data_IF_058271426267
#
_entry.id   IF_058271426267
#
_cell.length_a   1.000
_cell.length_b   1.000
_cell.length_c   1.000
_cell.angle_alpha   90.00
_cell.angle_beta   90.00
_cell.angle_gamma   90.00
#
_symmetry.space_group_name_H-M   'P 1'
#
loop_
_entity.id
_entity.type
_entity.pdbx_description
1 polymer ?
#
# COMPACT_ATOMS: atom_id res chain seq x y z
N UNK A 1 -31.63 -0.79 -7.32
CA UNK A 1 -30.96 0.05 -6.84
C UNK A 1 -30.71 1.09 -5.74
N UNK A 2 -31.86 1.47 -5.47
CA UNK A 2 -32.45 1.88 -4.17
C UNK A 2 -31.11 1.68 -3.22
N UNK A 3 -31.47 0.15 -2.88
CA UNK A 3 -30.65 -0.40 -1.67
C UNK A 3 -29.39 -0.39 -1.81
N UNK A 4 -28.53 -0.16 -3.08
CA UNK A 4 -27.35 0.21 -3.00
C UNK A 4 -26.71 1.42 -2.05
N UNK A 5 -27.56 2.84 -3.29
CA UNK A 5 -26.99 3.94 -2.38
C UNK A 5 -27.47 4.31 -0.76
N UNK A 6 -28.59 3.49 -0.64
CA UNK A 6 -28.65 3.99 0.89
C UNK A 6 -27.73 3.03 1.99
N UNK A 7 -27.11 1.71 1.44
CA UNK A 7 -26.07 1.48 2.32
C UNK A 7 -25.09 2.15 2.22
N UNK A 8 -24.61 2.64 1.18
CA UNK A 8 -23.02 4.01 0.70
C UNK A 8 -23.19 5.01 1.53
N UNK A 9 -24.67 5.58 1.63
CA UNK A 9 -24.92 6.96 2.53
C UNK A 9 -24.57 6.34 3.91
N UNK A 10 -25.08 5.39 4.31
CA UNK A 10 -25.27 4.57 6.00
C UNK A 10 -23.86 4.35 6.27
N UNK A 11 -23.03 3.79 5.22
CA UNK A 11 -21.63 3.14 5.50
C UNK A 11 -20.89 4.78 5.68
N UNK A 12 -20.97 5.78 4.81
CA UNK A 12 -20.45 6.81 5.03
C UNK A 12 -20.58 7.39 6.01
N UNK A 13 -21.68 7.95 6.74
CA UNK A 13 -22.48 8.45 7.80
C UNK A 13 -21.41 7.66 9.04
N UNK A 14 -21.15 6.70 9.53
CA UNK A 14 -20.25 5.78 10.35
C UNK A 14 -18.77 6.20 10.07
N UNK A 15 -18.10 6.24 9.23
CA UNK A 15 -16.65 6.83 8.70
C UNK A 15 -17.36 7.28 7.40
N UNK A 16 -16.39 8.72 6.84
CA UNK A 16 -16.33 8.69 5.63
C UNK A 16 -15.87 8.08 4.45
N UNK A 17 -16.11 7.34 3.42
CA UNK A 17 -15.62 6.78 2.08
C UNK A 17 -14.04 7.25 2.28
N UNK A 18 -12.57 6.71 1.89
CA UNK A 18 -11.63 7.35 1.40
C UNK A 18 -11.06 6.97 0.05
N UNK A 19 -11.89 6.06 -0.38
CA UNK A 19 -11.95 5.88 -1.74
C UNK A 19 -13.14 6.33 -2.36
N UNK A 20 -13.32 6.33 -4.19
CA UNK A 20 -14.51 6.60 -4.71
C UNK A 20 -14.72 5.49 -5.41
N UNK A 21 -15.47 4.64 -5.15
CA UNK A 21 -15.67 3.66 -6.50
C UNK A 21 -16.71 3.72 -7.38
N UNK A 22 -16.57 3.60 -8.40
CA UNK A 22 -18.04 3.37 -9.81
C UNK A 22 -18.75 1.88 -9.23
N UNK A 23 -19.93 1.64 -8.15
CA UNK A 23 -21.20 0.77 -8.17
C UNK A 23 -22.23 0.96 -9.21
N UNK A 24 -22.91 -0.20 -9.63
CA UNK A 24 -23.92 -0.31 -10.64
C UNK A 24 -24.65 0.90 -10.37
N UNK A 25 -25.47 1.60 -11.26
CA UNK A 25 -26.13 2.18 -11.41
C UNK A 25 -25.85 3.49 -10.97
N UNK A 26 -24.48 3.83 -11.79
CA UNK A 26 -23.53 4.84 -11.75
C UNK A 26 -23.56 5.68 -9.90
N UNK A 27 -23.61 4.64 -9.23
CA UNK A 27 -23.74 5.00 -7.52
C UNK A 27 -21.95 5.02 -7.30
N UNK A 28 -21.80 6.41 -6.72
CA UNK A 28 -20.13 6.78 -6.32
C UNK A 28 -20.13 6.84 -5.12
N UNK A 29 -19.23 5.87 -4.43
CA UNK A 29 -18.81 6.22 -2.83
C UNK A 29 -18.99 7.14 -2.33
N UNK A 30 -18.01 8.65 -3.34
CA UNK A 30 -17.33 9.21 -2.38
C UNK A 30 -17.35 10.28 -3.48
N UNK A 31 -18.48 10.82 -3.90
CA UNK A 31 -18.72 11.80 -5.35
C UNK A 31 -18.17 13.50 -4.55
N UNK A 32 -17.41 14.03 -5.97
CA UNK A 32 -16.78 15.02 -5.31
C UNK A 32 -15.64 15.22 -4.53
N UNK A 33 -14.89 13.89 -4.37
CA UNK A 33 -13.75 13.84 -4.01
C UNK A 33 -12.65 13.33 -5.32
N UNK A 34 -12.57 14.03 -6.19
CA UNK A 34 -11.41 13.67 -7.01
C UNK A 34 -10.14 13.69 -6.65
N UNK A 35 -9.86 14.24 -5.62
CA UNK A 35 -8.41 14.02 -4.81
C UNK A 35 -8.03 12.76 -3.88
N UNK A 36 -8.95 12.11 -3.65
CA UNK A 36 -8.91 10.93 -3.32
C UNK A 36 -9.09 9.61 -4.35
N UNK A 37 -9.98 9.73 -5.38
CA UNK A 37 -10.14 8.75 -6.40
C UNK A 37 -8.30 9.26 -7.41
N UNK A 38 -8.10 10.36 -7.70
CA UNK A 38 -7.27 10.83 -8.43
C UNK A 38 -6.01 10.33 -7.85
N UNK A 39 -5.42 10.29 -6.55
CA UNK A 39 -4.41 9.98 -5.75
C UNK A 39 -4.33 8.29 -5.41
N UNK A 40 -5.45 7.40 -6.03
CA UNK A 40 -5.08 5.95 -5.56
C UNK A 40 -5.07 5.69 -7.35
N UNK A 41 -5.43 6.30 -8.09
CA UNK A 41 -5.19 6.50 -9.52
C UNK A 41 -3.76 6.54 -10.30
N UNK A 42 -3.29 7.68 -9.93
CA UNK A 42 -1.95 8.13 -9.80
C UNK A 42 -1.06 7.06 -9.15
N UNK A 43 -1.39 7.26 -7.75
CA UNK A 43 -0.68 5.70 -7.50
C UNK A 43 -0.35 4.31 -7.92
N UNK A 44 -1.70 3.95 -8.40
CA UNK A 44 -1.69 2.81 -9.41
C UNK A 44 -0.87 2.87 -11.03
N UNK A 45 -1.15 4.19 -11.67
CA UNK A 45 0.02 4.24 -12.73
C UNK A 45 1.47 4.03 -12.58
N UNK A 46 1.75 4.69 -11.51
CA UNK A 46 3.01 4.31 -10.59
C UNK A 46 3.52 3.22 -10.56
N UNK A 47 2.51 2.08 -10.36
CA UNK A 47 3.01 0.78 -9.60
C UNK A 47 2.70 -0.37 -10.62
N UNK A 48 1.78 -0.28 -11.53
CA UNK A 48 1.23 -0.99 -13.04
C UNK A 48 2.79 -1.35 -13.56
N UNK A 49 3.97 -0.38 -14.02
CA UNK A 49 5.03 -1.27 -14.79
C UNK A 49 5.61 -1.95 -13.26
N UNK A 50 5.53 -1.69 -12.02
CA UNK A 50 6.02 -3.00 -11.23
C UNK A 50 5.39 -4.46 -11.29
N UNK A 51 3.82 -3.63 -11.47
CA UNK A 51 2.90 -5.12 -11.44
C UNK A 51 3.30 -5.93 -12.97
N UNK A 52 3.40 -5.36 -14.10
CA UNK A 52 3.55 -5.95 -15.17
C UNK A 52 4.92 -7.10 -14.77
N UNK A 53 5.92 -6.33 -14.42
CA UNK A 53 7.48 -6.68 -14.26
C UNK A 53 7.25 -8.14 -13.19
N UNK A 54 6.87 -7.94 -12.03
CA UNK A 54 6.27 -9.29 -10.96
C UNK A 54 5.58 -10.34 -11.17
N UNK A 55 4.80 -9.70 -12.70
CA UNK A 55 3.78 -11.10 -13.21
C UNK A 55 2.76 -11.45 -11.95
N UNK A 56 1.88 -10.47 -11.82
CA UNK A 56 1.16 -10.46 -10.76
C UNK A 56 -0.20 -11.77 -10.74
N UNK A 57 -0.26 -12.53 -11.59
CA UNK A 57 -1.26 -13.78 -11.88
C UNK A 57 -0.87 -14.69 -11.13
N UNK A 58 -2.01 -15.15 -10.28
CA UNK A 58 -2.10 -16.41 -9.79
C UNK A 58 -0.79 -16.07 -8.35
N UNK A 59 -0.46 -15.22 -8.13
CA UNK A 59 0.22 -14.67 -6.53
C UNK A 59 -0.28 -14.99 -5.66
N UNK A 60 0.51 -15.37 -4.47
CA UNK A 60 -0.78 -14.84 -3.46
C UNK A 60 -0.22 -13.36 -2.29
N UNK A 61 -0.76 -12.65 -2.53
CA UNK A 61 -0.29 -10.80 -2.00
C UNK A 61 -1.34 -11.06 -0.63
N UNK A 62 -0.69 -10.39 -0.13
CA UNK A 62 -1.16 -9.23 1.49
C UNK A 62 -1.00 -8.00 0.62
N UNK A 63 -2.12 -7.66 0.51
CA UNK A 63 -2.24 -5.86 0.91
C UNK A 63 -2.34 -5.64 2.74
N UNK A 64 -1.53 -5.13 3.41
CA UNK A 64 -1.29 -4.38 4.50
C UNK A 64 -1.82 -2.76 4.39
N UNK A 65 -2.86 -2.80 5.70
CA UNK A 65 -3.55 -1.87 5.40
C UNK A 65 -4.33 -1.42 4.47
N UNK A 66 -4.94 -2.20 3.71
CA UNK A 66 -5.58 -1.90 2.65
C UNK A 66 -6.88 -1.46 2.34
N UNK A 67 -7.40 -0.58 3.72
CA UNK A 67 -8.23 0.34 3.66
C UNK A 67 -9.47 -0.34 3.07
N UNK A 68 -10.22 0.45 1.96
CA UNK A 68 -11.88 -0.03 1.58
C UNK A 68 -10.89 -1.13 0.71
N UNK A 69 -9.87 -1.56 0.00
CA UNK A 69 -10.02 -2.77 -0.71
C UNK A 69 -9.13 -2.09 -2.12
N UNK A 70 -9.53 -0.73 -2.31
CA UNK A 70 -8.74 -0.30 -3.42
C UNK A 70 -7.83 -1.26 -4.55
N UNK A 71 -6.59 -1.38 -4.06
CA UNK A 71 -5.88 -2.44 -4.75
C UNK A 71 -5.66 -3.91 -4.21
N UNK A 72 -6.60 -4.04 -3.37
CA UNK A 72 -7.15 -5.96 -3.29
C UNK A 72 -7.78 -5.99 -4.47
N UNK A 73 -8.58 -5.19 -4.76
CA UNK A 73 -9.76 -5.39 -5.95
C UNK A 73 -8.70 -5.28 -7.28
N UNK A 74 -8.13 -4.35 -7.46
CA UNK A 74 -7.17 -4.46 -8.45
C UNK A 74 -6.04 -5.36 -8.72
N UNK A 75 -5.52 -5.93 -7.55
CA UNK A 75 -4.66 -7.17 -7.75
C UNK A 75 -5.21 -8.42 -8.32
N UNK A 76 -6.75 -8.70 -7.46
CA UNK A 76 -7.48 -9.98 -7.54
C UNK A 76 -8.06 -9.69 -9.06
N UNK A 77 -8.24 -8.76 -10.00
CA UNK A 77 -8.82 -8.74 -10.89
C UNK A 77 -7.82 -8.95 -12.21
N UNK A 78 -6.42 -9.06 -11.69
CA UNK A 78 -5.46 -9.46 -12.45
C UNK A 78 -4.99 -10.79 -12.13
N UNK A 79 -5.70 -11.44 -11.21
CA UNK A 79 -5.39 -12.55 -11.21
C UNK A 79 -4.88 -13.21 -9.87
N UNK A 80 -4.48 -12.50 -9.14
CA UNK A 80 -3.97 -12.63 -7.86
C UNK A 80 -4.65 -13.14 -6.69
N UNK A 81 -4.03 -14.13 -6.16
CA UNK A 81 -4.83 -14.31 -5.09
C UNK A 81 -4.60 -13.45 -3.52
N UNK A 82 -5.61 -12.65 -3.43
CA UNK A 82 -5.39 -11.72 -1.64
C UNK A 82 -5.76 -11.47 -0.71
N UNK A 83 -5.12 -11.68 0.06
CA UNK A 83 -5.44 -10.93 1.55
C UNK A 83 -5.29 -9.56 1.81
N UNK A 84 -6.47 -9.10 1.81
CA UNK A 84 -6.45 -7.60 2.37
C UNK A 84 -6.57 -7.36 3.89
N UNK A 85 -5.63 -6.47 4.84
CA UNK A 85 -5.85 -6.84 6.05
C UNK A 85 -5.57 -5.04 6.34
N UNK A 86 -6.69 -4.90 7.41
CA UNK A 86 -6.62 -3.10 7.61
C UNK A 86 -7.08 -3.92 9.76
N UNK A 87 -6.56 -2.37 10.39
CA UNK A 87 -6.88 -3.05 11.72
C UNK A 87 -8.27 -1.98 11.82
N UNK A 88 -9.11 -1.12 11.23
CA UNK A 88 -10.42 -0.28 11.21
C UNK A 88 -11.34 -1.18 10.59
N UNK A 89 -12.27 -1.80 11.60
CA UNK A 89 -13.26 -2.68 11.09
C UNK A 89 -14.36 -1.83 9.90
N UNK A 90 -14.35 -0.53 10.53
CA UNK A 90 -15.15 0.34 8.62
C UNK A 90 -14.63 0.20 7.83
N UNK A 91 -13.08 -0.28 7.96
CA UNK A 91 -12.51 0.09 6.47
C UNK A 91 -13.00 -1.58 5.83
N UNK A 92 -13.01 -2.28 6.62
CA UNK A 92 -12.98 -3.77 6.45
C UNK A 92 -14.33 -4.30 6.14
N UNK A 93 -15.68 -3.52 6.52
CA UNK A 93 -16.86 -3.73 6.37
C UNK A 93 -16.97 -3.28 4.85
N UNK A 94 -16.61 -2.17 4.61
CA UNK A 94 -16.73 -1.32 3.38
C UNK A 94 -16.05 -2.00 2.31
N UNK A 95 -14.61 -2.94 2.30
CA UNK A 95 -13.73 -3.43 1.66
C UNK A 95 -15.07 -4.44 1.43
N UNK A 96 -14.90 -4.95 2.39
CA UNK A 96 -16.07 -6.70 2.09
C UNK A 96 -17.19 -5.99 1.21
N UNK A 97 -17.85 -4.90 1.40
CA UNK A 97 -19.31 -4.54 0.68
C UNK A 97 -18.93 -4.20 -0.77
N UNK A 98 -18.08 -3.35 -0.70
CA UNK A 98 -17.36 -3.43 -2.38
C UNK A 98 -17.24 -4.48 -3.35
N UNK A 99 -16.34 -5.06 -2.86
CA UNK A 99 -16.48 -6.51 -3.31
C UNK A 99 -17.54 -7.38 -3.66
N UNK A 100 -18.48 -7.79 -2.35
CA UNK A 100 -19.86 -8.23 -2.94
C UNK A 100 -20.72 -7.71 -4.24
N UNK A 101 -20.65 -6.27 -4.13
CA UNK A 101 -21.50 -5.72 -5.37
C UNK A 101 -20.79 -6.13 -6.73
N UNK A 102 -19.37 -5.35 -6.95
CA UNK A 102 -18.17 -5.30 -7.82
C UNK A 102 -17.43 -6.49 -7.92
N UNK A 103 -16.90 -6.68 -7.00
CA UNK A 103 -15.93 -8.35 -7.25
C UNK A 103 -16.23 -9.22 -6.40
N UNK A 104 -17.65 -9.53 -6.54
CA UNK A 104 -17.89 -11.02 -5.88
C UNK A 104 -16.88 -12.32 -6.59
N UNK A 105 -16.81 -12.28 -7.62
CA UNK A 105 -15.58 -13.80 -8.07
C UNK A 105 -14.10 -13.42 -8.02
N UNK A 106 -14.14 -12.39 -7.27
CA UNK A 106 -12.46 -11.82 -7.20
C UNK A 106 -11.94 -12.74 -6.12
N UNK A 107 -10.77 -13.48 -5.86
CA UNK A 107 -10.38 -13.92 -4.78
C UNK A 107 -9.84 -13.16 -4.20
N UNK A 108 -10.46 -12.61 -3.04
CA UNK A 108 -10.09 -11.83 -2.40
C UNK A 108 -10.54 -12.59 -0.80
N UNK A 109 -9.84 -12.26 0.71
CA UNK A 109 -10.19 -12.59 1.87
C UNK A 109 -10.00 -10.95 2.73
N UNK A 110 -10.63 -10.49 2.96
CA UNK A 110 -10.72 -9.07 3.86
C UNK A 110 -10.90 -9.47 5.33
N UNK A 111 -9.52 -8.96 5.96
CA UNK A 111 -9.37 -9.69 7.84
C UNK A 111 -9.19 -7.97 8.49
N UNK A 112 -9.97 -7.88 9.29
CA UNK A 112 -9.89 -7.54 10.41
C UNK A 112 -8.65 -7.67 11.53
N UNK A 113 -7.50 -7.06 11.19
CA UNK A 113 -6.26 -7.87 11.69
C UNK A 113 -5.41 -6.68 12.25
N UNK A 114 -4.15 -6.73 13.21
CA UNK A 114 -3.43 -5.85 13.83
C UNK A 114 -2.04 -6.33 13.18
N UNK A 115 -1.26 -5.88 12.36
CA UNK A 115 -0.07 -6.11 12.15
C UNK A 115 0.88 -6.84 13.64
N UNK A 116 0.45 -5.90 14.59
CA UNK A 116 1.57 -6.33 15.89
C UNK A 116 0.71 -7.68 16.54
N UNK A 117 -0.16 -8.28 15.67
CA UNK A 117 -0.87 -9.15 17.04
C UNK A 117 0.09 -10.98 16.29
N UNK A 118 -0.49 -11.72 17.27
CA UNK A 118 -0.14 -13.16 17.41
C UNK A 118 -0.81 -13.54 16.05
N UNK A 119 -2.06 -13.42 16.07
CA UNK A 119 -2.71 -14.23 14.56
C UNK A 119 -2.29 -13.48 13.32
N UNK A 120 -1.57 -12.38 13.22
CA UNK A 120 -0.27 -11.36 12.11
C UNK A 120 0.63 -12.67 12.15
N UNK A 121 1.79 -12.80 12.63
CA UNK A 121 2.31 -13.95 12.97
C UNK A 121 2.78 -14.86 12.70
N UNK A 122 1.11 -15.58 13.04
CA UNK A 122 0.92 -17.04 12.65
C UNK A 122 0.23 -17.37 11.38
N UNK A 123 0.54 -16.39 10.16
CA UNK A 123 -0.04 -16.21 8.43
C UNK A 123 1.06 -16.63 8.17
N UNK A 124 0.37 -17.39 7.07
CA UNK A 124 1.60 -18.07 5.88
C UNK A 124 2.06 -17.07 5.37
N UNK A 125 3.48 -17.64 4.43
CA UNK A 125 4.18 -16.32 3.56
C UNK A 125 3.23 -16.12 2.63
N UNK A 126 3.52 -15.16 2.21
CA UNK A 126 2.93 -14.47 0.58
C UNK A 126 3.99 -14.20 -0.89
N UNK A 127 3.66 -14.64 -1.41
CA UNK A 127 4.68 -14.28 -2.58
C UNK A 127 5.00 -12.90 -2.77
N UNK A 128 4.35 -11.73 -2.60
CA UNK A 128 3.93 -10.52 -2.43
C UNK A 128 3.38 -9.76 -0.98
N UNK A 129 4.13 -9.09 -1.01
CA UNK A 129 3.69 -7.92 0.06
C UNK A 129 3.67 -6.37 -0.49
N UNK A 130 2.17 -6.01 -0.51
CA UNK A 130 1.81 -4.64 -0.90
C UNK A 130 1.64 -3.58 0.62
N UNK A 131 2.47 -2.72 0.77
CA UNK A 131 2.65 -1.81 2.32
C UNK A 131 2.36 -0.76 1.79
N UNK A 132 1.41 -0.04 1.11
CA UNK A 132 1.09 1.82 0.65
C UNK A 132 0.24 2.00 1.44
N UNK A 133 0.87 3.23 2.18
CA UNK A 133 0.74 4.56 3.24
C UNK A 133 0.45 3.77 4.02
N UNK A 134 1.09 2.81 5.04
CA UNK A 134 1.23 1.83 5.98
C UNK A 134 2.23 2.89 7.16
N UNK A 135 3.25 2.37 6.53
CA UNK A 135 4.66 1.97 7.62
C UNK A 135 4.64 3.92 8.55
N UNK A 136 4.59 4.80 7.62
CA UNK A 136 4.70 6.05 8.19
C UNK A 136 3.01 6.38 9.36
N UNK A 137 2.27 5.75 9.41
CA UNK A 137 1.12 5.79 10.06
C UNK A 137 1.08 4.66 11.82
N UNK A 138 2.16 4.07 11.54
CA UNK A 138 1.87 3.45 12.97
C UNK A 138 3.19 3.24 13.82
N UNK A 139 2.85 2.69 14.87
CA UNK A 139 3.59 3.89 16.22
C UNK A 139 5.12 3.02 16.14
N UNK A 140 5.43 1.75 15.40
CA UNK A 140 6.64 1.17 15.65
C UNK A 140 6.92 1.03 13.85
N UNK A 141 7.40 1.33 13.33
CA UNK A 141 7.41 1.36 11.91
C UNK A 141 8.77 0.05 11.79
N UNK A 142 9.43 -0.58 12.50
CA UNK A 142 10.76 -1.00 12.34
C UNK A 142 10.18 -2.31 12.39
N UNK A 143 9.34 -2.48 13.83
CA UNK A 143 8.82 -3.70 13.60
C UNK A 143 7.67 -3.94 12.67
N UNK A 144 7.24 -2.88 12.51
CA UNK A 144 6.30 -3.40 11.61
C UNK A 144 7.01 -3.83 9.90
N UNK A 145 7.85 -3.06 9.81
CA UNK A 145 8.75 -3.86 8.88
C UNK A 145 9.38 -4.69 8.81
N UNK A 146 9.56 -5.37 10.09
CA UNK A 146 10.21 -6.84 10.02
C UNK A 146 9.55 -7.82 10.14
N UNK A 147 7.75 -7.32 10.90
CA UNK A 147 6.52 -8.42 10.45
C UNK A 147 6.69 -8.53 8.68
N UNK A 148 6.44 -7.42 8.27
CA UNK A 148 6.41 -8.00 6.51
C UNK A 148 7.70 -8.82 6.05
N UNK A 149 8.54 -8.22 6.43
CA UNK A 149 9.93 -9.31 5.51
C UNK A 149 10.08 -10.53 6.13
N UNK A 150 9.30 -10.88 7.49
CA UNK A 150 8.84 -12.67 7.95
C UNK A 150 7.81 -13.24 7.00
N UNK A 151 6.80 -12.14 6.23
CA UNK A 151 5.57 -13.06 5.93
C UNK A 151 5.90 -12.89 4.23
N UNK A 152 6.65 -11.75 3.12
CA UNK A 152 7.55 -12.13 2.46
C UNK A 152 8.77 -11.61 1.71
N UNK A 153 9.18 -12.52 0.80
CA UNK A 153 10.53 -12.33 0.27
C UNK A 153 10.18 -11.09 -0.74
N UNK A 154 9.62 -10.66 -0.85
CA UNK A 154 9.25 -9.60 -2.20
C UNK A 154 8.43 -8.65 -1.65
N UNK A 155 8.48 -7.06 -1.54
CA UNK A 155 7.83 -6.04 -0.81
C UNK A 155 7.88 -5.07 -1.63
N UNK A 156 6.83 -4.22 -2.06
CA UNK A 156 6.55 -3.10 -2.30
C UNK A 156 6.30 -2.00 -1.60
N UNK A 157 7.25 -0.78 -0.51
CA UNK A 157 6.50 0.11 -0.05
C UNK A 157 6.01 1.22 -0.98
N UNK A 158 5.12 1.82 -0.17
CA UNK A 158 4.62 3.14 -0.18
C UNK A 158 4.66 4.17 1.02
N UNK A 159 5.59 5.26 1.26
CA UNK A 159 4.88 6.40 2.57
C UNK A 159 5.32 7.51 2.19
N UNK A 160 5.07 8.33 2.97
CA UNK A 160 5.56 9.44 3.38
C UNK A 160 7.00 9.34 3.36
N UNK A 161 7.94 9.96 2.74
CA UNK A 161 8.95 10.24 3.02
C UNK A 161 9.84 11.42 3.35
N UNK A 162 10.89 11.49 4.27
CA UNK A 162 11.26 12.45 4.60
C UNK A 162 12.15 13.30 3.09
N UNK A 163 11.67 14.68 2.88
CA UNK A 163 12.17 15.57 1.55
C UNK A 163 13.57 16.03 1.72
N UNK A 164 13.91 16.57 2.87
CA UNK A 164 14.86 17.28 3.18
C UNK A 164 16.04 15.97 4.18
N UNK A 165 17.32 16.14 4.02
CA UNK A 165 18.36 15.64 4.73
C UNK A 165 19.38 15.13 3.52
N UNK A 166 20.46 14.92 3.21
CA UNK A 166 22.00 14.19 2.81
C UNK A 166 21.08 13.09 2.19
N UNK A 167 21.09 13.09 1.28
CA UNK A 167 20.24 11.97 0.30
C UNK A 167 21.49 10.38 0.67
N UNK A 168 22.29 10.63 1.25
CA UNK A 168 23.10 9.37 1.62
C UNK A 168 23.18 8.44 3.45
N UNK A 169 22.32 9.36 4.00
CA UNK A 169 22.13 9.34 5.51
C UNK A 169 20.78 9.03 5.93
N UNK A 170 21.27 8.16 7.23
CA UNK A 170 19.79 7.51 7.21
C UNK A 170 19.04 7.96 8.13
N UNK A 171 17.91 8.98 7.72
CA UNK A 171 16.85 9.90 8.90
C UNK A 171 15.81 8.98 9.44
N UNK A 172 15.43 9.65 10.14
CA UNK A 172 13.93 9.22 10.66
C UNK A 172 13.43 10.23 11.56
N UNK A 173 12.10 10.59 10.90
CA UNK A 173 12.01 11.87 11.63
C UNK A 173 10.44 11.93 12.69
N UNK A 174 10.32 11.81 13.81
CA UNK A 174 8.77 11.95 14.38
C UNK A 174 7.78 13.11 14.16
N UNK A 175 7.03 13.58 13.91
CA UNK A 175 6.11 14.55 13.46
C UNK A 175 4.83 14.32 14.41
N UNK A 176 4.62 14.66 15.45
CA UNK A 176 3.50 14.41 16.30
C UNK A 176 2.15 15.35 15.34
N UNK A 177 1.43 14.53 15.49
CA UNK A 177 -0.02 15.34 14.39
C UNK A 177 -0.86 15.14 15.36
N UNK A 178 -1.77 16.89 16.02
CA UNK A 178 -2.67 17.18 16.82
C UNK A 178 -3.39 15.35 16.01
N UNK A 179 -4.10 14.74 17.20
CA UNK A 179 -5.64 13.43 17.22
C UNK A 179 -6.07 14.03 16.36
N UNK A 180 -6.10 12.75 15.11
CA UNK A 180 -6.87 12.96 14.41
C UNK A 180 -7.64 11.64 14.83
N UNK A 181 -8.87 11.72 15.04
CA UNK A 181 -9.96 10.59 15.70
C UNK A 181 -10.35 9.83 14.47
N UNK A 182 -9.98 9.86 13.12
CA UNK A 182 -10.23 9.00 12.01
C UNK A 182 -8.91 8.17 12.26
N UNK A 183 -7.63 8.20 12.85
CA UNK A 183 -6.46 7.25 13.00
C UNK A 183 -6.65 6.54 14.12
N UNK A 184 -6.77 5.03 13.66
CA UNK A 184 -6.75 3.98 14.73
C UNK A 184 -6.01 4.06 15.66
N UNK A 185 -4.27 4.31 14.96
CA UNK A 185 -3.39 4.61 16.25
C UNK A 185 -2.84 5.56 16.93
N UNK A 186 -4.23 6.91 16.24
CA UNK A 186 -3.63 7.97 16.65
C UNK A 186 -2.67 9.11 15.86
N UNK A 187 -2.06 9.89 16.64
CA UNK A 187 -1.24 10.95 16.04
C UNK A 187 -0.05 11.35 15.83
N UNK A 188 0.55 9.96 15.31
CA UNK A 188 1.99 9.92 15.05
C UNK A 188 2.38 9.78 14.05
N UNK A 189 3.11 10.22 13.02
CA UNK A 189 3.55 10.21 11.62
C UNK A 189 5.26 9.98 12.43
N UNK A 190 5.86 9.12 11.35
CA UNK A 190 6.93 8.77 11.34
C UNK A 190 7.26 9.34 9.84
N UNK A 191 8.36 9.64 9.34
CA UNK A 191 8.87 10.08 7.69
C UNK A 191 10.25 9.52 8.16
N UNK A 192 10.23 8.45 7.19
CA UNK A 192 12.01 7.66 7.10
C UNK A 192 12.28 8.45 5.91
N UNK A 193 13.71 8.37 5.77
CA UNK A 193 14.19 8.56 4.39
C UNK A 193 14.36 7.04 3.52
N UNK A 194 15.04 7.27 2.34
CA UNK A 194 14.80 6.12 1.77
C UNK A 194 15.92 5.06 2.40
N UNK A 195 16.93 5.61 2.66
CA UNK A 195 18.30 5.35 3.13
C UNK A 195 18.23 4.74 4.44
N UNK A 196 17.04 5.28 4.84
CA UNK A 196 16.58 4.67 6.39
C UNK A 196 15.91 3.10 5.98
N UNK A 197 14.89 3.03 5.32
CA UNK A 197 14.22 2.08 5.19
C UNK A 197 15.01 0.62 4.49
N UNK A 198 16.20 1.23 2.75
CA UNK A 198 16.85 0.52 3.07
C UNK A 198 17.92 -0.19 3.88
N UNK A 199 18.30 0.43 4.80
CA UNK A 199 19.34 -0.14 6.29
C UNK A 199 18.68 -1.31 6.31
N UNK A 200 17.58 -0.45 7.49
CA UNK A 200 16.28 -1.48 7.92
C UNK A 200 16.04 -2.87 7.10
N UNK A 201 16.11 -2.74 6.26
CA UNK A 201 15.79 -3.81 5.13
C UNK A 201 16.60 -4.61 4.60
N UNK A 202 18.13 -4.26 4.69
CA UNK A 202 19.64 -4.82 4.51
C UNK A 202 19.74 -5.59 5.66
N UNK A 203 19.31 -4.87 6.89
CA UNK A 203 19.52 -5.94 8.29
C UNK A 203 19.02 -7.00 8.25
N UNK A 204 17.75 -6.72 7.41
CA UNK A 204 16.87 -8.10 7.89
C UNK A 204 16.74 -9.11 6.54
N UNK A 205 17.93 -8.79 5.70
CA UNK A 205 18.39 -9.96 4.57
C UNK A 205 17.72 -9.48 3.19
N UNK A 206 17.00 -8.41 2.86
CA UNK A 206 16.70 -7.86 1.57
C UNK A 206 17.47 -7.61 1.13
N UNK A 207 18.38 -8.02 -0.32
CA UNK A 207 19.63 -6.90 -0.59
C UNK A 207 18.89 -6.59 -2.18
N UNK A 208 18.23 -6.49 -2.58
CA UNK A 208 17.81 -6.07 -4.53
C UNK A 208 16.52 -4.86 -3.63
N UNK A 209 16.98 -4.11 -4.01
CA UNK A 209 16.14 -2.62 -3.91
C UNK A 209 16.10 -1.81 -5.11
N UNK A 210 14.47 -1.50 -5.93
CA UNK A 210 14.46 -0.91 -7.21
C UNK A 210 13.10 0.44 -6.37
N UNK A 211 13.87 1.77 -6.89
CA UNK A 211 13.23 2.90 -6.27
C UNK A 211 12.58 3.24 -7.79
N UNK A 212 11.54 3.86 -7.38
CA UNK A 212 10.50 4.44 -7.86
C UNK A 212 10.09 6.44 -7.68
N UNK A 213 11.16 7.20 -7.87
CA UNK A 213 11.70 8.22 -7.39
C UNK A 213 10.31 9.18 -7.99
N UNK A 214 9.86 10.16 -7.26
CA UNK A 214 8.51 11.48 -7.86
C UNK A 214 9.53 12.82 -6.93
N UNK A 215 10.12 13.91 -8.32
CA UNK A 215 10.65 14.49 -7.37
C UNK A 215 9.66 15.25 -7.06
N UNK A 216 8.40 15.15 -7.58
CA UNK A 216 6.80 16.78 -7.13
C UNK A 216 6.37 15.73 -6.26
N UNK A 217 6.16 14.22 -5.73
CA UNK A 217 5.75 14.15 -4.73
C UNK A 217 6.29 13.43 -3.38
N UNK A 218 5.60 14.32 -2.43
CA UNK A 218 6.22 13.70 -0.74
C UNK A 218 6.26 12.22 -0.61
N UNK A 219 6.42 11.16 -1.62
CA UNK A 219 5.73 9.53 -1.36
C UNK A 219 6.89 9.15 -1.88
N UNK A 220 7.63 8.40 -1.31
CA UNK A 220 8.53 7.10 -1.85
C UNK A 220 7.80 5.59 -1.86
N UNK A 221 8.14 5.02 -3.37
CA UNK A 221 7.51 3.58 -3.63
C UNK A 221 9.10 3.00 -3.74
N UNK A 222 9.54 2.61 -3.07
CA UNK A 222 10.57 0.69 -2.65
C UNK A 222 9.67 -0.44 -2.81
N UNK A 223 10.55 -0.93 -4.05
CA UNK A 223 10.32 -2.49 -4.42
C UNK A 223 11.74 -3.02 -3.20
N UNK A 224 11.26 -4.43 -2.54
CA UNK A 224 12.58 -4.51 -1.84
C UNK A 224 12.70 -6.23 -1.98
N UNK A 225 13.49 -7.09 -1.88
CA UNK A 225 13.73 -8.56 -2.88
C UNK A 225 14.44 -9.39 -1.42
N UNK A 226 14.42 -10.14 -1.11
CA UNK A 226 15.79 -11.32 -0.38
C UNK A 226 16.56 -12.35 -1.93
N UNK A 227 15.52 -12.38 -2.97
CA UNK A 227 16.41 -12.85 -3.68
C UNK A 227 16.36 -12.51 -5.27
N UNK A 228 17.38 -12.74 -5.53
CA UNK A 228 18.02 -12.04 -7.09
C UNK A 228 16.30 -12.43 -7.99
N UNK A 229 15.46 -11.45 -8.02
CA UNK A 229 14.19 -11.73 -9.38
C UNK A 229 14.52 -11.11 -10.76
N UNK A 230 14.11 -11.89 -11.88
CA UNK A 230 13.98 -10.88 -12.62
C UNK A 230 13.48 -9.27 -12.97
N UNK A 231 13.35 -9.23 -11.63
CA UNK A 231 12.80 -7.38 -11.67
C UNK A 231 14.20 -6.82 -11.39
N UNK A 232 15.15 -7.17 -11.37
CA UNK A 232 16.69 -6.78 -10.50
C UNK A 232 17.47 -7.04 -11.59
N UNK A 233 17.39 -7.64 -12.34
CA UNK A 233 18.16 -7.80 -13.54
C UNK A 233 19.09 -6.71 -14.43
N UNK A 234 19.72 -6.40 -14.92
CA UNK A 234 21.31 -5.77 -15.08
C UNK A 234 20.90 -4.84 -15.72
N UNK A 235 19.65 -4.62 -16.55
CA UNK A 235 18.91 -3.90 -18.40
C UNK A 235 18.02 -2.70 -16.50
N UNK A 236 17.42 -3.04 -15.68
CA UNK A 236 16.84 -1.90 -14.60
C UNK A 236 17.32 -1.10 -14.25
N UNK A 237 19.04 -1.37 -13.86
CA UNK A 237 19.84 -0.23 -13.76
C UNK A 237 19.67 1.01 -14.43
N UNK A 238 19.27 0.87 -15.84
CA UNK A 238 19.10 1.83 -16.86
C UNK A 238 17.72 2.41 -16.24
N UNK A 239 16.66 1.98 -15.37
CA UNK A 239 15.28 2.63 -14.74
C UNK A 239 15.85 3.14 -13.85
N UNK A 240 16.70 2.54 -12.81
CA UNK A 240 16.80 3.25 -11.59
C UNK A 240 17.72 5.06 -12.01
N UNK A 241 18.06 4.69 -13.14
CA UNK A 241 18.85 5.78 -13.62
C UNK A 241 18.21 6.75 -14.77
N UNK A 242 16.99 6.30 -14.94
CA UNK A 242 16.32 6.62 -16.57
C UNK A 242 15.45 7.73 -16.31
N UNK A 243 15.03 7.77 -14.90
CA UNK A 243 14.33 9.30 -14.78
C UNK A 243 14.63 10.37 -14.20
N UNK A 244 16.38 10.79 -14.25
CA UNK A 244 16.91 11.62 -13.30
C UNK A 244 17.48 12.11 -14.78
N UNK A 245 17.15 11.81 -16.21
CA UNK A 245 17.63 12.47 -17.85
C UNK A 245 16.42 12.94 -18.39
N UNK A 246 14.58 12.41 -18.42
CA UNK A 246 13.90 13.01 -18.79
C UNK A 246 13.54 14.74 -17.96
N UNK A 247 13.86 15.03 -17.27
CA UNK A 247 14.09 16.40 -16.87
C UNK A 247 15.15 17.05 -17.21
N UNK A 248 16.07 16.75 -17.92
CA UNK A 248 17.41 17.73 -18.17
C UNK A 248 17.63 18.19 -19.71
N UNK A 249 16.36 17.71 -20.33
CA UNK A 249 16.09 18.40 -21.91
C UNK A 249 15.41 19.12 -22.11
#
# INVERSE_FOLDING_TARGET
>A
MNNILEEVKKLGKIQPWNHNFMLPGNIETNPGKQVSHGKNLIKLERLKPIFEKIVINDKSILDMGCNEGFFSQYLASNGSKVTGIDIDENRIIKAKYVKEIVGKDLNIDFKLMDIYSEKFSSMNKFDLCLCLGFIHRVPDPFTAIKKLVDKSDLIIFEWKALKFGPHDEAFAYFSPNPINKSDYYGTEYWRLSYTAVETILKRLGMHHFYRVDDPNQRRAILVAGKINNSIFNSDDEIMSRGYLNIFLS
#
